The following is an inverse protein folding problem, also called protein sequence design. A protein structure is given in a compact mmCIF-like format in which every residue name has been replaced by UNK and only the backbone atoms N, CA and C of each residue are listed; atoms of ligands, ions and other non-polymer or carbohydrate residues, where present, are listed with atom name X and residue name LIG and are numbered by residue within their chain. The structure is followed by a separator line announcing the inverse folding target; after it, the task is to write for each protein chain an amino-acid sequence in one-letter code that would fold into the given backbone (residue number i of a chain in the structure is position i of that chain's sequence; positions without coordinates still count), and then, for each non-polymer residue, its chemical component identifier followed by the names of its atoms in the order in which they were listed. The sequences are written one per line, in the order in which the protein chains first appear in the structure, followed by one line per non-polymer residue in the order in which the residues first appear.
data_IF_659877590531
#
_entry.id   IF_659877590531
#
_cell.length_a   1.000
_cell.length_b   1.000
_cell.length_c   1.000
_cell.angle_alpha   90.00
_cell.angle_beta   90.00
_cell.angle_gamma   90.00
#
_symmetry.space_group_name_H-M   'P 1'
#
loop_
_entity.id
_entity.type
_entity.pdbx_description
1 polymer ?
#
# COMPACT_ATOMS: atom_id res chain seq x y z
N UNK A 1 -19.96 -17.46 -44.87
CA UNK A 1 -20.33 -17.45 -43.66
C UNK A 1 -20.13 -15.76 -42.87
N UNK A 2 -20.98 -15.88 -42.04
CA UNK A 2 -21.26 -14.55 -41.15
C UNK A 2 -20.22 -13.99 -40.55
N UNK A 3 -19.84 -12.83 -40.49
CA UNK A 3 -18.69 -12.35 -38.96
C UNK A 3 -19.30 -12.90 -37.67
N UNK A 4 -19.02 -13.86 -37.12
CA UNK A 4 -19.27 -14.03 -36.10
C UNK A 4 -18.66 -13.09 -34.92
N UNK A 5 -18.94 -12.46 -34.43
CA UNK A 5 -18.54 -12.18 -32.63
C UNK A 5 -18.20 -13.15 -31.61
N UNK A 6 -17.89 -12.16 -30.87
CA UNK A 6 -17.27 -12.56 -29.16
C UNK A 6 -15.45 -12.50 -29.21
N UNK A 7 -14.63 -11.87 -28.69
CA UNK A 7 -14.84 -11.93 -27.15
C UNK A 7 -15.86 -13.29 -26.37
N UNK A 8 -14.97 -14.29 -26.24
CA UNK A 8 -15.26 -15.02 -24.81
C UNK A 8 -13.86 -14.99 -23.98
N UNK A 9 -14.15 -14.77 -22.69
CA UNK A 9 -13.19 -14.38 -21.96
C UNK A 9 -11.66 -15.19 -21.81
N UNK A 10 -10.82 -14.64 -22.69
CA UNK A 10 -9.34 -15.69 -22.68
C UNK A 10 -8.86 -15.54 -20.76
N UNK A 11 -7.92 -16.83 -20.53
CA UNK A 11 -7.70 -16.78 -19.13
C UNK A 11 -6.45 -16.31 -18.63
N UNK A 12 -5.91 -15.70 -17.67
CA UNK A 12 -4.86 -14.99 -16.67
C UNK A 12 -3.25 -16.06 -17.68
N UNK A 13 -3.27 -16.99 -18.46
CA UNK A 13 -2.56 -17.57 -19.45
C UNK A 13 -2.12 -16.50 -20.50
N UNK A 14 -2.58 -15.56 -20.86
CA UNK A 14 -2.13 -14.61 -22.13
C UNK A 14 -0.81 -13.83 -20.94
N UNK A 15 -0.35 -13.36 -20.10
CA UNK A 15 0.34 -13.36 -18.87
C UNK A 15 1.64 -14.35 -19.12
N UNK A 16 1.31 -15.51 -19.69
CA UNK A 16 2.62 -16.69 -19.73
C UNK A 16 3.23 -16.16 -20.81
N UNK A 17 2.61 -15.94 -22.03
CA UNK A 17 2.88 -15.25 -23.29
C UNK A 17 4.39 -14.29 -23.42
N UNK A 18 3.93 -13.61 -22.16
CA UNK A 18 5.20 -12.67 -21.70
C UNK A 18 6.55 -13.44 -21.09
N UNK A 19 7.16 -14.52 -21.45
CA UNK A 19 8.16 -14.94 -21.10
C UNK A 19 9.63 -14.14 -20.95
N UNK A 20 9.27 -12.54 -20.73
CA UNK A 20 10.23 -11.59 -20.37
C UNK A 20 9.65 -10.50 -19.37
N UNK A 21 8.44 -10.88 -19.12
CA UNK A 21 7.85 -9.30 -18.03
C UNK A 21 7.19 -10.29 -16.99
N UNK A 22 7.05 -11.32 -16.87
CA UNK A 22 6.18 -11.90 -15.16
C UNK A 22 6.57 -13.40 -14.99
N UNK A 23 8.01 -13.70 -15.34
CA UNK A 23 8.67 -14.36 -14.67
C UNK A 23 10.00 -13.75 -14.74
N UNK A 24 10.62 -13.70 -13.86
CA UNK A 24 12.47 -12.89 -14.08
C UNK A 24 13.02 -14.69 -14.35
N UNK A 25 13.34 -15.05 -16.08
CA UNK A 25 14.08 -16.19 -16.38
C UNK A 25 15.16 -15.61 -15.46
N UNK A 26 15.66 -15.48 -14.04
CA UNK A 26 17.35 -15.54 -13.76
C UNK A 26 16.87 -15.45 -12.16
N UNK A 27 16.58 -16.68 -11.60
CA UNK A 27 16.80 -17.09 -9.88
C UNK A 27 17.40 -16.06 -9.18
N UNK A 28 18.28 -15.36 -9.78
CA UNK A 28 19.76 -14.63 -9.01
C UNK A 28 20.03 -13.28 -8.92
N UNK A 29 19.05 -12.19 -9.69
CA UNK A 29 19.15 -11.26 -9.92
C UNK A 29 17.80 -10.23 -9.82
N UNK A 30 18.12 -9.11 -9.50
CA UNK A 30 17.15 -8.05 -10.07
C UNK A 30 16.30 -7.91 -11.57
N UNK A 31 15.61 -7.69 -11.87
CA UNK A 31 15.05 -7.21 -13.44
C UNK A 31 15.83 -6.95 -14.01
N UNK A 32 15.92 -6.85 -15.75
CA UNK A 32 16.89 -5.81 -16.13
C UNK A 32 16.51 -4.57 -16.26
N UNK A 33 15.68 -3.98 -15.73
CA UNK A 33 15.39 -2.62 -16.30
C UNK A 33 15.94 -1.79 -14.45
N UNK A 34 16.04 -2.94 -13.83
CA UNK A 34 16.44 -2.51 -11.94
C UNK A 34 18.31 -2.77 -11.92
N UNK A 35 18.51 -1.93 -10.58
CA UNK A 35 19.53 -2.11 -10.01
C UNK A 35 19.57 -2.71 -8.49
N UNK A 36 20.53 -2.99 -7.68
CA UNK A 36 20.61 -3.47 -6.52
C UNK A 36 20.89 -2.59 -5.71
N UNK A 37 20.17 -2.17 -4.54
CA UNK A 37 20.87 -1.18 -3.71
C UNK A 37 20.87 -1.83 -2.19
N UNK A 38 21.75 -1.66 -1.81
CA UNK A 38 21.86 -2.47 -0.44
C UNK A 38 22.01 -1.22 0.38
N UNK A 39 20.44 -1.45 1.87
CA UNK A 39 21.05 -0.64 2.93
C UNK A 39 21.89 -0.90 3.95
N UNK A 40 21.71 0.07 4.57
CA UNK A 40 22.76 0.21 5.69
C UNK A 40 22.09 -0.18 7.15
N UNK A 41 20.51 0.22 6.84
CA UNK A 41 19.46 -0.19 7.70
C UNK A 41 18.16 -0.35 7.58
N UNK A 42 17.90 -1.64 7.58
CA UNK A 42 18.70 -2.67 8.89
C UNK A 42 19.63 -3.07 7.70
N UNK A 43 21.35 -3.35 8.17
CA UNK A 43 22.27 -3.64 7.72
C UNK A 43 22.20 -4.69 7.20
N UNK A 44 22.86 -5.11 5.64
CA UNK A 44 22.52 -6.22 4.76
C UNK A 44 20.99 -6.35 3.74
N UNK A 45 20.23 -5.50 4.11
CA UNK A 45 19.07 -5.74 3.27
C UNK A 45 19.08 -4.94 2.05
N UNK A 46 19.20 -5.82 0.89
CA UNK A 46 19.02 -5.68 -0.50
C UNK A 46 17.60 -5.43 -1.33
N UNK A 47 17.41 -4.36 -1.76
CA UNK A 47 16.42 -3.98 -2.68
C UNK A 47 16.55 -3.67 -4.14
N UNK A 48 15.91 -4.44 -4.66
CA UNK A 48 16.00 -4.01 -6.42
C UNK A 48 15.22 -2.67 -6.80
N UNK A 49 15.71 -1.48 -7.02
CA UNK A 49 14.97 -0.61 -7.45
C UNK A 49 15.08 -0.68 -8.80
N UNK A 50 14.50 0.67 -9.53
CA UNK A 50 14.37 1.28 -11.38
C UNK A 50 16.05 1.30 -10.80
N UNK A 51 16.50 1.30 -12.36
CA UNK A 51 17.79 1.79 -12.56
C UNK A 51 17.71 3.95 -12.49
N UNK A 52 18.52 4.32 -12.54
CA UNK A 52 18.51 5.40 -12.05
C UNK A 52 17.92 6.44 -13.63
N UNK A 53 18.01 5.57 -14.78
CA UNK A 53 17.77 6.19 -16.27
C UNK A 53 16.43 5.89 -16.37
N UNK A 54 15.65 4.94 -15.65
CA UNK A 54 14.57 4.70 -15.70
C UNK A 54 13.39 5.32 -14.75
N UNK A 55 12.20 6.27 -15.20
CA UNK A 55 11.53 7.11 -14.37
C UNK A 55 11.02 6.15 -13.42
N UNK A 56 11.24 7.00 -12.24
CA UNK A 56 11.06 6.15 -10.66
C UNK A 56 10.56 7.31 -9.97
N UNK A 57 9.76 6.95 -8.93
CA UNK A 57 9.21 7.64 -7.73
C UNK A 57 10.32 8.43 -6.46
N UNK A 58 9.37 9.44 -5.99
CA UNK A 58 10.64 10.22 -4.56
C UNK A 58 10.73 8.80 -3.79
N UNK A 59 10.52 7.83 -3.39
CA UNK A 59 10.78 7.01 -2.35
C UNK A 59 12.07 5.80 -2.88
N UNK A 60 11.85 5.89 -4.17
CA UNK A 60 12.80 5.05 -4.74
C UNK A 60 14.49 6.06 -4.39
N UNK A 61 14.43 7.14 -4.69
CA UNK A 61 15.44 8.21 -4.86
C UNK A 61 16.18 8.19 -3.18
N UNK A 62 14.90 8.49 -2.39
CA UNK A 62 15.13 8.31 -1.11
C UNK A 62 15.69 7.33 -0.23
N UNK A 63 15.30 6.05 -0.60
CA UNK A 63 16.02 4.72 -0.46
C UNK A 63 17.12 4.69 -0.96
N UNK A 64 17.85 5.35 -2.09
CA UNK A 64 18.94 4.74 -2.89
C UNK A 64 19.97 5.95 -2.04
N UNK A 65 19.79 7.30 -2.06
CA UNK A 65 20.53 8.42 -1.28
C UNK A 65 20.55 8.09 0.31
N UNK A 66 19.55 7.88 0.90
CA UNK A 66 19.89 7.02 2.57
C UNK A 66 20.09 6.44 2.84
N UNK A 67 19.83 5.17 1.90
CA UNK A 67 20.46 3.79 2.12
C UNK A 67 19.75 3.20 3.57
N UNK A 68 18.21 3.87 3.51
CA UNK A 68 17.36 3.34 4.64
C UNK A 68 15.71 3.14 3.87
N UNK A 69 15.23 2.61 4.76
CA UNK A 69 13.97 2.56 4.04
C UNK A 69 13.29 4.21 4.46
N UNK A 70 12.28 4.35 3.21
CA UNK A 70 11.63 5.32 3.64
C UNK A 70 10.36 5.77 4.36
N UNK A 71 9.94 6.99 4.77
CA UNK A 71 8.41 6.69 5.63
C UNK A 71 7.99 5.93 5.94
N UNK A 72 8.85 4.95 6.77
CA UNK A 72 8.13 3.54 7.88
C UNK A 72 8.61 3.53 9.07
N UNK A 73 9.54 4.36 9.55
CA UNK A 73 9.51 4.85 10.93
C UNK A 73 8.70 4.42 12.09
N UNK A 74 7.67 5.44 11.92
CA UNK A 74 5.94 4.81 12.78
C UNK A 74 5.82 3.16 12.75
N UNK A 75 5.86 2.87 11.51
CA UNK A 75 5.40 1.16 11.23
C UNK A 75 6.26 0.51 11.83
N UNK A 76 7.74 0.76 12.10
CA UNK A 76 9.03 -0.06 12.61
C UNK A 76 8.43 0.24 14.01
N UNK A 77 8.69 0.99 14.79
CA UNK A 77 8.32 1.46 15.74
C UNK A 77 6.97 0.65 16.53
N UNK A 78 5.71 0.67 16.01
CA UNK A 78 4.52 -0.50 15.90
C UNK A 78 5.21 -1.39 16.19
N UNK A 79 5.73 -2.06 15.11
CA UNK A 79 6.21 -3.64 14.70
C UNK A 79 6.64 -3.95 16.08
N UNK A 80 7.55 -3.02 16.18
CA UNK A 80 8.68 -3.34 17.48
C UNK A 80 7.57 -3.59 18.73
N UNK A 81 7.17 -2.75 19.13
CA UNK A 81 5.87 -2.27 20.40
C UNK A 81 4.96 -3.29 20.33
N UNK A 82 4.29 -4.10 19.15
CA UNK A 82 3.58 -4.55 19.11
C UNK A 82 3.83 -6.38 18.91
N UNK A 83 5.28 -6.22 18.84
CA UNK A 83 5.89 -7.69 18.52
C UNK A 83 5.60 -9.04 19.53
N UNK A 84 4.73 -9.90 18.97
CA UNK A 84 4.79 -11.53 19.67
C UNK A 84 5.64 -11.96 20.00
N UNK A 85 5.50 -12.75 21.60
CA UNK A 85 6.83 -13.51 22.20
C UNK A 85 7.08 -14.49 21.15
N UNK A 86 8.73 -15.03 20.90
CA UNK A 86 8.60 -16.11 20.01
C UNK A 86 8.11 -16.92 20.56
N UNK A 87 8.04 -18.03 19.45
CA UNK A 87 7.91 -18.59 18.22
C UNK A 87 7.32 -17.45 17.20
N UNK A 88 6.28 -16.85 17.43
CA UNK A 88 5.15 -16.24 17.21
C UNK A 88 5.62 -15.00 16.23
N UNK A 89 5.14 -14.45 15.16
CA UNK A 89 5.25 -14.07 14.46
C UNK A 89 4.25 -12.41 13.81
N UNK A 90 5.25 -11.49 14.28
CA UNK A 90 4.08 -9.85 13.72
C UNK A 90 3.95 -10.25 12.45
N UNK A 91 1.68 -9.95 12.34
CA UNK A 91 1.88 -10.06 10.98
C UNK A 91 1.36 -8.57 10.42
N UNK A 92 1.82 -8.17 9.38
CA UNK A 92 1.46 -7.11 8.44
C UNK A 92 1.25 -7.39 7.22
N UNK A 93 0.13 -6.38 7.15
CA UNK A 93 -0.39 -6.13 6.01
C UNK A 93 -0.31 -4.54 5.49
N UNK A 94 0.48 -4.63 4.05
CA UNK A 94 1.38 -3.29 4.06
C UNK A 94 0.49 -3.48 2.47
N UNK A 95 -0.72 -2.25 2.16
CA UNK A 95 -1.32 -2.14 0.65
C UNK A 95 -0.32 -1.11 0.52
N UNK A 96 -0.09 -0.77 -0.91
CA UNK A 96 0.42 0.55 -2.09
C UNK A 96 2.29 0.19 -1.05
N UNK A 97 2.57 -1.24 -1.51
CA UNK A 97 3.69 -1.85 -0.39
C UNK A 97 4.75 -0.70 -1.73
N UNK A 98 4.73 -0.36 -2.94
CA UNK A 98 5.50 0.40 -4.15
C UNK A 98 7.16 -0.86 -4.22
N UNK A 99 7.85 -0.18 -4.14
CA UNK A 99 8.93 -1.05 -4.06
C UNK A 99 9.46 -2.07 -3.09
N UNK A 100 8.48 -2.06 -1.82
CA UNK A 100 8.28 -2.90 -0.58
C UNK A 100 9.67 -2.31 0.02
N UNK A 101 9.79 -0.84 0.20
CA UNK A 101 10.69 -0.70 1.39
C UNK A 101 10.17 -0.56 2.66
N UNK A 102 8.94 -0.30 3.12
CA UNK A 102 8.71 -0.93 4.44
C UNK A 102 8.56 -1.85 4.80
N UNK A 103 7.72 -3.03 3.98
CA UNK A 103 7.78 -4.72 3.98
C UNK A 103 9.00 -5.21 4.34
N UNK A 104 9.66 -5.10 2.97
CA UNK A 104 10.92 -5.70 3.37
C UNK A 104 11.74 -5.62 4.54
N UNK A 105 11.75 -3.87 5.17
CA UNK A 105 12.38 -3.77 6.22
C UNK A 105 12.08 -3.94 7.44
N UNK A 106 10.43 -4.34 7.15
CA UNK A 106 9.89 -4.60 8.69
C UNK A 106 9.77 -6.54 9.10
N UNK A 107 10.45 -7.17 7.70
CA UNK A 107 10.53 -8.76 7.48
C UNK A 107 12.01 -9.22 7.87
N UNK A 108 12.88 -8.29 7.13
CA UNK A 108 14.30 -8.08 7.31
C UNK A 108 14.91 -7.83 9.42
N UNK A 109 14.32 -6.86 9.41
CA UNK A 109 14.85 -6.16 10.91
C UNK A 109 13.72 -6.54 12.16
N UNK A 110 12.21 -7.29 12.10
CA UNK A 110 11.63 -7.78 13.20
C UNK A 110 11.28 -9.13 13.04
N UNK A 111 11.40 -9.59 11.59
CA UNK A 111 11.11 -10.86 11.47
C UNK A 111 9.88 -11.28 11.10
N UNK A 112 9.06 -9.90 10.83
CA UNK A 112 7.55 -10.08 10.66
C UNK A 112 7.37 -10.55 9.41
N UNK A 113 6.31 -11.18 9.02
CA UNK A 113 5.53 -12.03 7.79
C UNK A 113 4.54 -10.92 7.30
N UNK A 114 4.80 -10.40 6.15
CA UNK A 114 4.70 -9.49 5.51
C UNK A 114 3.89 -10.15 4.07
N UNK A 115 2.30 -9.72 4.34
CA UNK A 115 1.87 -9.74 2.42
C UNK A 115 2.09 -8.73 2.52
N UNK A 116 2.54 -7.92 1.02
CA UNK A 116 2.47 -6.38 0.25
C UNK A 116 2.06 -6.41 -1.05
N UNK A 117 1.23 -5.82 -0.73
CA UNK A 117 0.43 -5.78 -1.74
C UNK A 117 0.32 -4.22 -2.93
N UNK A 118 0.92 -4.64 -4.20
CA UNK A 118 1.51 -3.69 -5.20
C UNK A 118 0.68 -4.10 -6.60
N UNK A 119 0.04 -3.15 -7.22
CA UNK A 119 -0.42 -3.35 -8.39
C UNK A 119 0.06 -2.90 -9.67
N UNK A 120 1.19 -2.61 -9.72
CA UNK A 120 1.74 -1.74 -10.94
C UNK A 120 2.96 -2.55 -11.07
N UNK A 121 2.95 -3.46 -12.08
CA UNK A 121 3.37 -4.50 -12.70
C UNK A 121 5.15 -4.43 -12.80
N UNK A 122 5.67 -3.12 -13.32
CA UNK A 122 7.10 -3.53 -13.03
C UNK A 122 7.51 -2.80 -11.69
N UNK A 123 6.56 -2.52 -10.69
CA UNK A 123 6.99 -2.10 -8.91
C UNK A 123 6.78 -3.51 -8.59
N UNK A 124 5.94 -4.02 -8.82
CA UNK A 124 5.62 -5.52 -8.14
C UNK A 124 6.99 -6.10 -8.63
N UNK A 125 7.07 -6.42 -9.81
CA UNK A 125 8.69 -7.41 -10.29
C UNK A 125 9.96 -6.59 -9.46
N UNK A 126 9.98 -5.78 -8.71
CA UNK A 126 10.93 -5.51 -8.18
C UNK A 126 10.84 -5.52 -6.81
N UNK A 127 9.54 -5.55 -6.19
CA UNK A 127 9.37 -5.56 -4.44
C UNK A 127 9.25 -7.48 -5.19
N UNK A 128 8.80 -7.87 -5.74
CA UNK A 128 8.87 -9.49 -5.63
C UNK A 128 10.06 -10.18 -5.47
N UNK A 129 11.47 -8.92 -6.63
CA UNK A 129 12.57 -10.06 -6.50
C UNK A 129 13.28 -9.52 -4.98
N UNK A 130 13.10 -8.49 -4.51
CA UNK A 130 13.45 -8.05 -3.40
C UNK A 130 13.38 -8.98 -2.49
N UNK A 131 11.94 -9.41 -2.58
CA UNK A 131 11.33 -10.50 -1.40
C UNK A 131 11.88 -11.86 -1.28
N UNK A 132 12.13 -12.63 -2.64
CA UNK A 132 12.88 -13.93 -3.14
C UNK A 132 13.93 -13.50 -2.29
N UNK A 133 14.89 -12.13 -2.55
CA UNK A 133 16.53 -11.89 -2.21
C UNK A 133 16.18 -12.47 -0.62
N UNK A 134 15.72 -11.86 0.09
CA UNK A 134 15.51 -11.88 1.35
C UNK A 134 15.10 -12.97 1.99
N UNK A 135 14.49 -13.87 1.30
CA UNK A 135 14.16 -14.96 1.43
C UNK A 135 15.67 -16.24 1.04
N UNK A 136 15.82 -16.40 -0.19
CA UNK A 136 17.54 -16.82 -0.53
C UNK A 136 18.00 -16.38 0.20
N UNK A 137 18.93 -15.25 0.07
CA UNK A 137 20.61 -14.68 0.86
C UNK A 137 20.32 -14.87 2.50
N UNK A 138 19.28 -14.37 3.06
CA UNK A 138 18.55 -14.68 4.38
C UNK A 138 19.20 -13.99 5.33
N UNK A 139 18.68 -12.98 5.56
CA UNK A 139 19.19 -12.63 6.84
C UNK A 139 18.66 -12.94 8.48
N UNK A 140 19.51 -13.36 9.47
CA UNK A 140 19.78 -14.21 10.71
C UNK A 140 18.31 -13.42 11.22
N UNK A 141 17.17 -14.43 11.48
CA UNK A 141 15.70 -13.82 12.14
C UNK A 141 15.17 -13.28 11.27
N UNK A 142 15.06 -13.20 9.90
CA UNK A 142 14.27 -12.62 9.10
C UNK A 142 13.31 -12.94 9.23
N UNK A 143 11.85 -12.58 8.55
CA UNK A 143 10.75 -12.97 8.60
C UNK A 143 10.04 -13.18 7.11
N UNK A 144 9.04 -13.30 6.19
CA UNK A 144 8.96 -13.61 5.01
C UNK A 144 7.95 -12.37 4.18
N UNK A 145 8.18 -11.99 3.31
CA UNK A 145 7.48 -11.30 2.41
C UNK A 145 6.43 -11.59 1.06
N UNK A 146 5.30 -11.68 1.37
CA UNK A 146 4.24 -12.42 0.29
C UNK A 146 3.87 -11.54 -0.47
N UNK A 147 4.45 -10.74 -2.05
CA UNK A 147 3.98 -9.77 -2.69
C UNK A 147 2.72 -10.25 -3.23
N UNK A 148 1.93 -9.58 -3.61
CA UNK A 148 0.65 -9.45 -4.10
C UNK A 148 -0.24 -8.53 -5.02
N UNK A 149 0.11 -8.97 -6.58
CA UNK A 149 -0.04 -8.67 -7.77
C UNK A 149 -1.48 -7.72 -7.87
N UNK A 150 -2.35 -7.63 -7.13
CA UNK A 150 -3.65 -6.69 -7.19
C UNK A 150 -3.72 -5.11 -6.72
N UNK A 151 -4.81 -4.60 -7.37
CA UNK A 151 -5.43 -3.66 -6.57
C UNK A 151 -6.26 -4.15 -5.60
N UNK A 152 -5.76 -3.21 -4.25
CA UNK A 152 -7.06 -3.57 -3.39
C UNK A 152 -8.06 -3.00 -3.24
N UNK A 153 -9.29 -3.18 -3.27
CA UNK A 153 -10.85 -2.73 -3.86
C UNK A 153 -11.95 -3.62 -3.21
N UNK A 154 -12.97 -2.67 -3.09
CA UNK A 154 -14.57 -3.49 -2.52
C UNK A 154 -14.74 -4.51 -3.11
N UNK A 155 -14.50 -4.70 -5.20
CA UNK A 155 -14.99 -5.70 -5.73
C UNK A 155 -13.89 -6.47 -6.70
N UNK A 156 -14.07 -7.22 -7.06
CA UNK A 156 -12.89 -7.78 -8.12
C UNK A 156 -13.55 -7.47 -9.61
N UNK A 157 -12.41 -6.58 -10.28
CA UNK A 157 -12.62 -6.43 -11.73
C UNK A 157 -11.51 -6.34 -12.58
N UNK A 158 -11.34 -6.42 -14.20
CA UNK A 158 -10.07 -5.83 -14.62
C UNK A 158 -10.08 -4.61 -14.99
N UNK A 159 -8.95 -3.78 -14.87
CA UNK A 159 -8.86 -2.27 -15.05
C UNK A 159 -7.50 -1.86 -15.48
N UNK A 160 -7.78 -0.38 -15.48
CA UNK A 160 -6.00 -0.02 -16.03
C UNK A 160 -5.68 0.80 -15.07
N UNK A 161 -4.17 0.69 -14.64
CA UNK A 161 -3.35 1.66 -14.39
C UNK A 161 -3.00 3.09 -15.20
N UNK A 162 -3.23 4.12 -14.36
CA UNK A 162 -2.46 4.64 -14.99
C UNK A 162 -1.34 5.92 -14.66
N UNK A 163 -0.32 5.87 -15.68
CA UNK A 163 1.45 6.02 -14.96
C UNK A 163 1.30 7.56 -15.06
N UNK A 164 1.23 8.22 -14.06
CA UNK A 164 1.32 10.38 -14.86
C UNK A 164 2.73 10.32 -15.18
N UNK A 165 3.45 10.76 -16.46
CA UNK A 165 4.48 11.36 -16.56
C UNK A 165 6.03 10.31 -16.23
N UNK A 166 5.45 8.83 -16.17
CA UNK A 166 6.65 8.03 -15.59
C UNK A 166 6.47 7.64 -13.88
N UNK A 167 6.11 8.72 -13.34
CA UNK A 167 5.79 7.98 -11.77
C UNK A 167 4.93 6.89 -11.51
N UNK A 168 5.63 5.99 -11.46
CA UNK A 168 4.75 4.27 -11.07
C UNK A 168 4.05 4.56 -9.68
N UNK A 169 4.51 5.15 -8.95
CA UNK A 169 4.27 5.38 -7.46
C UNK A 169 3.20 6.46 -7.24
N UNK A 170 3.04 7.29 -8.58
CA UNK A 170 1.73 7.95 -8.32
C UNK A 170 0.48 7.31 -9.77
N UNK A 171 0.59 5.91 -9.47
CA UNK A 171 -0.38 5.32 -10.68
C UNK A 171 -1.43 5.23 -10.11
N UNK A 172 -2.44 6.04 -10.83
CA UNK A 172 -4.05 5.70 -10.65
C UNK A 172 -4.69 4.64 -10.86
N UNK A 173 -5.32 4.03 -10.18
CA UNK A 173 -6.12 2.81 -10.24
C UNK A 173 -7.78 3.33 -11.52
N UNK A 174 -7.98 2.71 -13.04
CA UNK A 174 -8.84 3.08 -13.14
C UNK A 174 -10.38 1.95 -14.03
N UNK A 175 -11.01 1.83 -13.64
CA UNK A 175 -11.68 0.21 -14.76
C UNK A 175 -13.06 0.79 -14.61
N UNK A 176 -13.96 1.69 -14.69
CA UNK A 176 -14.93 1.69 -15.69
C UNK A 176 -14.51 2.78 -16.88
N UNK A 177 -15.66 1.95 -17.89
CA UNK A 177 -15.82 2.55 -19.57
C UNK A 177 -15.99 3.73 -19.58
N UNK A 178 -16.68 4.81 -18.62
CA UNK A 178 -16.96 5.91 -18.16
C UNK A 178 -15.84 7.12 -18.17
N UNK A 179 -14.83 6.20 -16.85
CA UNK A 179 -13.79 6.88 -16.48
C UNK A 179 -12.92 6.77 -17.74
N UNK A 180 -12.70 5.77 -18.38
CA UNK A 180 -11.85 5.95 -19.47
C UNK A 180 -11.83 6.55 -21.01
N UNK A 181 -13.57 6.43 -21.06
CA UNK A 181 -13.62 7.56 -21.80
C UNK A 181 -13.95 9.12 -21.41
N UNK A 182 -14.20 9.57 -20.02
CA UNK A 182 -13.65 10.85 -19.75
C UNK A 182 -11.98 11.13 -19.45
N UNK A 183 -11.39 9.95 -19.31
CA UNK A 183 -9.91 10.14 -20.00
C UNK A 183 -9.77 10.86 -21.27
N UNK A 184 -9.95 9.96 -22.24
CA UNK A 184 -9.76 10.01 -23.64
C UNK A 184 -10.14 10.95 -24.29
N UNK A 185 -11.74 11.86 -23.61
CA UNK A 185 -12.47 12.84 -23.89
C UNK A 185 -11.70 14.42 -23.32
N UNK A 186 -10.69 14.22 -22.29
CA UNK A 186 -10.13 15.11 -21.81
C UNK A 186 -11.18 15.47 -20.60
N UNK A 187 -11.87 14.96 -20.40
CA UNK A 187 -13.08 15.33 -18.96
C UNK A 187 -12.48 14.94 -17.84
N UNK A 188 -11.43 14.09 -17.84
CA UNK A 188 -10.90 13.82 -16.79
C UNK A 188 -9.66 13.79 -16.91
N UNK A 189 -8.66 14.57 -15.38
CA UNK A 189 -7.34 14.84 -15.69
C UNK A 189 -6.73 14.07 -14.97
N UNK A 190 -5.29 13.28 -14.66
CA UNK A 190 -4.74 12.47 -13.47
C UNK A 190 -3.54 13.79 -13.91
N UNK A 191 -3.37 14.58 -12.64
CA UNK A 191 -2.59 15.10 -12.11
C UNK A 191 -1.28 14.24 -11.26
N UNK A 192 -0.09 14.24 -11.33
CA UNK A 192 1.27 13.82 -10.67
C UNK A 192 1.16 14.64 -9.58
N UNK A 193 0.64 14.30 -7.90
CA UNK A 193 0.99 14.92 -7.29
C UNK A 193 2.37 15.09 -6.58
N UNK A 194 3.45 15.52 -7.34
CA UNK A 194 4.84 15.30 -6.75
C UNK A 194 4.99 16.59 -6.10
N UNK A 195 5.91 16.19 -5.21
CA UNK A 195 6.30 17.41 -4.24
C UNK A 195 6.51 19.01 -5.01
N UNK A 196 5.84 20.00 -5.51
CA UNK A 196 5.36 21.42 -6.44
C UNK A 196 4.50 21.46 -7.18
N UNK A 197 3.75 22.28 -6.83
CA UNK A 197 2.76 22.74 -7.68
C UNK A 197 1.63 22.43 -8.21
N UNK A 198 0.64 22.74 -8.34
CA UNK A 198 -0.58 22.18 -9.62
C UNK A 198 0.29 22.94 -10.86
N UNK A 199 0.61 21.93 -10.94
CA UNK A 199 1.40 22.33 -12.95
C UNK A 199 -0.06 21.34 -13.77
N UNK A 200 -1.04 21.91 -13.99
CA UNK A 200 -1.65 20.86 -14.54
C UNK A 200 -0.99 20.54 -16.05
N UNK A 201 -0.50 19.30 -15.76
CA UNK A 201 -0.08 19.00 -17.47
C UNK A 201 -0.90 18.61 -18.16
N UNK A 202 -1.49 19.51 -18.96
CA UNK A 202 -1.85 19.82 -19.77
C UNK A 202 -0.99 18.68 -21.20
N UNK A 203 -1.68 17.59 -21.76
CA UNK A 203 -1.49 16.77 -22.38
C UNK A 203 -0.04 15.80 -22.48
N UNK A 204 -0.08 15.65 -20.81
CA UNK A 204 0.54 14.29 -21.07
C UNK A 204 0.64 13.06 -21.01
N UNK A 205 1.65 12.68 -22.50
CA UNK A 205 1.24 11.19 -22.02
C UNK A 205 1.45 9.93 -21.13
N UNK A 206 -0.16 9.40 -20.61
CA UNK A 206 0.23 8.75 -19.70
C UNK A 206 -0.02 7.30 -20.37
N UNK A 207 1.14 5.96 -19.36
CA UNK A 207 0.95 4.77 -19.90
C UNK A 207 0.20 4.15 -18.82
N UNK A 208 -0.91 3.32 -19.83
CA UNK A 208 -1.75 2.32 -19.54
C UNK A 208 -1.31 1.22 -19.19
N UNK A 209 -1.50 0.55 -17.57
CA UNK A 209 -1.65 -0.95 -17.45
C UNK A 209 -2.22 -1.69 -16.94
N UNK A 210 -2.20 -2.77 -17.75
CA UNK A 210 -3.56 -3.52 -16.97
C UNK A 210 -3.56 -3.84 -15.76
N UNK A 211 -4.55 -4.04 -14.90
CA UNK A 211 -4.63 -4.13 -13.60
C UNK A 211 -5.78 -4.87 -12.83
N UNK A 212 -5.80 -5.93 -11.96
CA UNK A 212 -6.69 -6.80 -11.68
C UNK A 212 -7.47 -5.97 -9.86
N UNK A 213 -8.73 -5.17 -9.99
CA UNK A 213 -8.96 -5.16 -8.49
C UNK A 213 -9.57 -6.12 -7.95
N UNK A 214 -9.45 -6.37 -6.90
CA UNK A 214 -9.59 -7.60 -5.82
C UNK A 214 -10.11 -7.24 -4.69
N UNK A 215 -10.99 -8.00 -4.03
CA UNK A 215 -10.98 -7.67 -2.04
C UNK A 215 -9.99 -8.56 -1.48
N UNK A 216 -9.27 -7.73 -0.89
CA UNK A 216 -8.15 -8.47 0.10
C UNK A 216 -8.44 -9.73 0.95
N UNK A 217 -9.81 -9.25 1.41
CA UNK A 217 -10.72 -10.43 1.81
C UNK A 217 -10.35 -11.92 0.56
N UNK A 218 -10.54 -11.40 0.00
CA UNK A 218 -10.82 -13.02 -1.06
C UNK A 218 -9.30 -13.43 -1.09
N UNK A 219 -8.24 -12.64 -1.60
CA UNK A 219 -6.98 -12.88 -1.65
C UNK A 219 -5.76 -12.94 -0.77
N UNK A 220 -6.58 -12.69 0.39
CA UNK A 220 -6.16 -13.86 1.35
C UNK A 220 -6.70 -14.97 2.03
N UNK A 221 -7.59 -15.54 1.44
CA UNK A 221 -8.35 -16.26 1.60
C UNK A 221 -7.42 -17.68 1.23
N UNK A 222 -7.68 -18.84 1.73
CA UNK A 222 -7.04 -19.92 1.54
C UNK A 222 -7.55 -20.67 0.16
N UNK A 223 -6.62 -20.58 -0.70
CA UNK A 223 -6.43 -21.86 -1.86
C UNK A 223 -6.71 -23.20 -1.15
N UNK A 224 -7.18 -24.03 -1.27
CA UNK A 224 -7.34 -25.48 -1.03
C UNK A 224 -6.03 -26.52 -0.99
N UNK A 225 -4.86 -25.94 -0.98
CA UNK A 225 -3.79 -26.28 -0.83
C UNK A 225 -2.13 -25.77 -0.25
N UNK A 226 -2.18 -24.44 0.51
CA UNK A 226 -0.92 -24.12 1.72
C UNK A 226 -2.11 -22.29 1.66
N UNK A 227 -1.16 -21.80 2.46
CA UNK A 227 -2.91 -20.69 3.29
C UNK A 227 -1.89 -18.91 3.24
N UNK A 228 -2.65 -18.62 2.25
CA UNK A 228 -3.11 -17.32 2.37
C UNK A 228 -4.38 -16.67 3.70
N UNK A 229 -4.31 -16.80 4.50
CA UNK A 229 -4.71 -15.66 5.33
C UNK A 229 -3.32 -15.72 6.52
N UNK A 230 -3.36 -14.39 7.56
CA UNK A 230 -2.36 -14.54 9.06
C UNK A 230 -2.97 -15.51 9.15
N UNK A 231 -1.96 -16.56 10.04
CA UNK A 231 -2.23 -17.60 10.63
C UNK A 231 -3.17 -17.48 12.14
N UNK A 232 -3.23 -16.58 12.31
CA UNK A 232 -3.35 -15.28 13.23
C UNK A 232 -3.99 -14.05 13.19
N UNK A 233 -4.28 -13.47 14.11
CA UNK A 233 -4.50 -11.92 14.23
C UNK A 233 -3.78 -11.04 13.17
N UNK A 234 -3.99 -10.29 12.42
CA UNK A 234 -3.36 -8.87 11.75
C UNK A 234 -2.74 -8.24 12.96
N UNK A 235 -1.65 -7.73 13.21
CA UNK A 235 -0.93 -6.85 14.14
C UNK A 235 -0.88 -5.27 13.69
N UNK A 236 -0.57 -5.63 12.22
CA UNK A 236 -0.72 -4.08 11.09
C UNK A 236 -1.14 -4.06 9.84
N UNK A 237 -1.44 -3.32 9.79
CA UNK A 237 -2.08 -2.55 8.47
C UNK A 237 -1.24 -1.53 8.29
N UNK A 238 -1.12 -1.40 7.30
CA UNK A 238 -0.78 -0.14 6.32
C UNK A 238 -1.47 -0.14 4.62
N UNK A 239 -2.15 1.30 4.74
CA UNK A 239 -3.08 1.59 3.68
C UNK A 239 -2.77 2.87 3.20
N UNK A 240 -1.47 2.80 1.72
CA UNK A 240 -1.36 3.76 1.29
C UNK A 240 -1.54 4.06 -0.04
N UNK A 241 -3.03 3.84 -0.45
CA UNK A 241 -3.65 3.76 -1.94
C UNK A 241 -4.04 4.86 -2.83
N UNK A 242 -3.19 6.02 -2.69
CA UNK A 242 -3.52 7.05 -3.21
C UNK A 242 -5.41 7.73 -3.04
N UNK A 243 -5.82 7.84 -2.12
CA UNK A 243 -7.42 8.41 -2.03
C UNK A 243 -8.49 7.12 -2.22
N UNK A 244 -7.71 5.43 -2.20
CA UNK A 244 -8.34 4.38 -2.16
C UNK A 244 -8.57 4.01 -1.34
N UNK A 245 -8.11 4.42 0.04
CA UNK A 245 -8.26 4.01 1.38
C UNK A 245 -9.47 3.06 1.72
N UNK A 246 -10.56 3.95 1.80
CA UNK A 246 -12.07 3.42 1.80
C UNK A 246 -12.42 2.19 1.29
N UNK A 247 -12.19 2.08 0.29
CA UNK A 247 -12.20 0.60 -1.04
C UNK A 247 -11.83 -0.39 -0.53
N UNK A 248 -10.22 -0.16 0.08
CA UNK A 248 -9.43 -1.35 0.47
C UNK A 248 -9.76 -1.95 1.86
N UNK A 249 -10.35 -1.06 2.71
CA UNK A 249 -10.99 -1.17 4.13
C UNK A 249 -12.11 -1.61 3.70
N UNK A 250 -12.82 -1.79 3.02
CA UNK A 250 -14.30 -2.46 2.60
C UNK A 250 -14.04 -3.71 1.92
N UNK A 251 -12.78 -3.88 1.09
CA UNK A 251 -12.50 -4.69 0.68
C UNK A 251 -11.91 -5.83 1.21
N UNK A 252 -11.35 -5.46 2.80
CA UNK A 252 -11.09 -6.19 4.25
C UNK A 252 -12.42 -6.21 5.11
N UNK A 253 -13.49 -6.19 4.98
CA UNK A 253 -14.65 -6.02 5.73
C UNK A 253 -14.76 -7.65 7.11
N UNK A 254 -14.51 -8.75 5.99
CA UNK A 254 -14.60 -9.68 6.54
C UNK A 254 -13.40 -9.77 7.70
N UNK A 255 -12.06 -9.43 7.68
CA UNK A 255 -10.79 -9.50 8.40
C UNK A 255 -11.34 -8.41 9.45
N UNK A 256 -11.71 -7.38 9.26
CA UNK A 256 -12.11 -5.76 10.00
C UNK A 256 -13.00 -6.30 10.59
N UNK A 257 -14.09 -6.66 10.49
CA UNK A 257 -14.97 -7.26 11.22
C UNK A 257 -15.37 -8.44 12.39
N UNK A 258 -14.04 -9.03 12.27
CA UNK A 258 -13.67 -10.29 13.24
C UNK A 258 -12.71 -9.86 14.02
N UNK A 259 -12.86 -9.79 14.84
CA UNK A 259 -11.96 -9.23 16.47
C UNK A 259 -10.39 -9.58 16.60
N UNK A 260 -10.58 -11.24 16.42
CA UNK A 260 -9.59 -11.88 16.05
C UNK A 260 -8.82 -11.84 15.18
N UNK A 261 -9.24 -11.07 14.36
CA UNK A 261 -8.59 -10.74 13.19
C UNK A 261 -8.29 -9.37 12.36
N UNK A 262 -8.56 -9.14 12.65
CA UNK A 262 -9.12 -7.35 12.89
C UNK A 262 -7.06 -6.91 13.39
N UNK A 263 -6.65 -5.57 12.86
CA UNK A 263 -5.30 -5.13 13.07
C UNK A 263 -5.62 -4.55 14.79
N UNK A 264 -4.20 -4.94 15.38
CA UNK A 264 -4.28 -3.67 16.58
C UNK A 264 -4.10 -2.25 15.90
N UNK A 265 -3.38 -1.91 15.25
CA UNK A 265 -2.84 -0.61 14.41
C UNK A 265 -2.91 -0.82 13.37
N UNK A 266 -3.39 0.58 12.42
CA UNK A 266 -3.74 0.26 11.14
C UNK A 266 -2.74 2.28 10.62
N UNK A 267 -2.18 2.40 10.24
CA UNK A 267 -1.53 3.68 9.55
C UNK A 267 -2.18 4.12 8.25
N UNK A 268 -2.94 4.68 7.96
CA UNK A 268 -3.77 4.94 6.59
C UNK A 268 -2.95 6.10 6.01
N UNK A 269 -2.75 6.31 4.86
CA UNK A 269 -3.01 8.16 3.94
C UNK A 269 -4.46 8.74 4.29
N UNK A 270 -3.93 10.06 4.71
CA UNK A 270 -5.54 10.56 5.23
C UNK A 270 -5.63 12.15 3.85
N UNK A 271 -5.63 12.34 2.86
CA UNK A 271 -5.81 12.77 2.03
C UNK A 271 -7.20 13.20 1.63
N UNK A 272 -8.13 14.46 2.31
CA UNK A 272 -9.36 14.61 2.00
C UNK A 272 -9.60 15.02 0.37
N UNK A 273 -8.73 15.46 -0.10
CA UNK A 273 -9.02 15.97 -1.85
C UNK A 273 -8.67 15.02 -2.29
N UNK A 274 -7.66 13.98 -2.31
CA UNK A 274 -7.74 12.78 -3.26
C UNK A 274 -9.10 11.71 -2.90
N UNK A 275 -9.24 12.03 -1.32
CA UNK A 275 -10.71 10.57 -1.17
C UNK A 275 -11.81 11.42 -2.11
N UNK A 276 -12.09 12.69 -1.98
CA UNK A 276 -12.75 12.89 -2.93
C UNK A 276 -12.73 12.80 -4.58
N UNK A 277 -11.69 12.98 -5.05
CA UNK A 277 -11.61 13.04 -6.57
C UNK A 277 -11.51 11.66 -6.79
N UNK A 278 -11.72 10.40 -5.93
CA UNK A 278 -12.17 9.06 -6.00
C UNK A 278 -13.64 8.84 -5.76
N UNK A 279 -14.79 9.70 -5.44
CA UNK A 279 -15.97 9.50 -5.29
C UNK A 279 -16.10 9.14 -3.92
N UNK A 280 -15.15 9.63 -2.54
CA UNK A 280 -15.24 9.19 -1.51
C UNK A 280 -15.23 10.08 -0.62
N UNK A 281 -16.18 10.38 0.92
CA UNK A 281 -16.31 11.39 1.52
C UNK A 281 -15.31 11.27 2.69
N UNK A 282 -14.25 11.88 3.08
CA UNK A 282 -13.35 12.00 4.51
C UNK A 282 -14.18 11.51 5.12
N UNK A 283 -14.90 12.33 5.60
CA UNK A 283 -16.03 11.31 6.98
C UNK A 283 -16.63 10.46 7.10
N UNK A 284 -16.67 9.74 5.92
CA UNK A 284 -16.96 8.19 5.96
C UNK A 284 -16.05 7.53 6.36
N UNK A 285 -14.47 8.07 5.97
CA UNK A 285 -13.60 6.69 5.58
C UNK A 285 -13.35 6.45 7.83
N UNK A 286 -13.33 8.01 8.43
CA UNK A 286 -13.25 8.33 9.67
C UNK A 286 -14.65 7.61 10.65
N UNK A 287 -15.86 8.11 9.83
CA UNK A 287 -16.66 6.74 10.50
C UNK A 287 -16.90 5.67 10.59
N UNK A 288 -16.16 5.12 9.10
CA UNK A 288 -15.98 3.45 8.78
C UNK A 288 -14.88 2.92 10.14
N UNK A 289 -13.47 3.78 10.72
CA UNK A 289 -12.98 3.31 11.37
C UNK A 289 -13.09 2.95 12.65
N UNK A 290 -13.65 4.49 13.55
CA UNK A 290 -14.63 4.59 14.62
C UNK A 290 -15.91 3.71 15.05
N UNK A 291 -16.48 3.01 13.62
CA UNK A 291 -17.90 1.62 13.91
C UNK A 291 -16.89 0.61 14.23
N UNK A 292 -15.80 0.39 13.60
CA UNK A 292 -14.82 -0.97 13.68
C UNK A 292 -14.28 -0.89 15.21
N UNK A 293 -14.48 -0.13 16.15
CA UNK A 293 -13.99 -0.12 17.31
C UNK A 293 -12.43 0.90 17.55
N UNK A 294 -11.55 1.65 16.62
CA UNK A 294 -10.59 1.89 16.28
C UNK A 294 -10.46 3.58 17.01
N UNK A 295 -9.89 4.08 17.71
CA UNK A 295 -9.56 5.39 18.22
C UNK A 295 -8.45 5.99 17.11
N UNK A 296 -8.69 7.06 16.34
CA UNK A 296 -8.08 7.93 15.05
C UNK A 296 -7.11 8.72 15.83
N UNK A 297 -5.89 8.36 15.54
CA UNK A 297 -4.88 9.84 16.16
C UNK A 297 -4.40 10.48 14.34
N UNK A 298 -4.53 11.38 14.41
CA UNK A 298 -4.20 12.35 13.04
C UNK A 298 -2.77 12.73 13.75
N UNK A 299 -1.73 12.42 12.84
CA UNK A 299 -0.39 12.83 12.89
C UNK A 299 0.09 14.33 12.13
N UNK A 300 1.01 15.02 12.77
CA UNK A 300 1.59 16.03 12.00
C UNK A 300 1.94 16.16 10.80
N UNK A 301 2.53 14.94 10.58
CA UNK A 301 2.86 14.61 9.10
C UNK A 301 2.93 13.30 8.62
N UNK A 302 2.85 12.46 7.51
CA UNK A 302 3.52 11.43 6.44
C UNK A 302 4.21 10.70 7.13
N UNK A 303 5.36 11.79 7.76
CA UNK A 303 6.89 11.16 7.73
C UNK A 303 6.58 11.29 9.33
N UNK A 304 6.13 11.49 10.44
CA UNK A 304 5.45 11.36 11.90
C UNK A 304 5.85 9.86 12.17
N UNK A 305 7.18 10.16 13.17
CA UNK A 305 7.39 8.75 13.72
C UNK A 305 6.85 7.89 15.13
N UNK A 306 5.68 9.14 15.60
CA UNK A 306 5.56 8.95 17.15
C UNK A 306 4.12 9.73 17.28
N UNK A 307 3.28 9.81 18.07
CA UNK A 307 1.80 10.51 18.81
C UNK A 307 1.83 11.88 19.33
N UNK A 308 3.37 11.95 19.47
CA UNK A 308 3.70 13.61 20.23
C UNK A 308 2.91 14.56 19.66
N UNK A 309 1.80 15.58 19.97
CA UNK A 309 1.47 16.67 19.53
C UNK A 309 -0.08 16.27 18.52
N UNK A 310 -0.01 14.95 18.50
CA UNK A 310 -1.45 14.53 17.67
C UNK A 310 -2.45 14.75 18.74
N UNK A 311 -3.71 15.06 17.93
CA UNK A 311 -4.99 15.01 18.69
C UNK A 311 -5.56 13.63 17.83
N UNK A 312 -6.67 13.41 18.54
CA UNK A 312 -7.39 11.89 18.35
C UNK A 312 -8.58 12.10 18.18
N UNK A 313 -9.79 11.68 17.29
CA UNK A 313 -10.83 11.10 17.32
C UNK A 313 -11.28 9.96 17.69
N UNK A 314 -12.44 10.05 18.69
CA UNK A 314 -12.62 9.07 19.35
C UNK A 314 -14.31 8.86 19.44
N UNK A 315 -14.83 9.65 18.90
CA UNK A 315 -16.35 9.29 18.19
C UNK A 315 -17.06 10.74 17.15
N UNK A 316 -18.04 10.25 16.71
CA UNK A 316 -18.04 10.83 15.04
C UNK A 316 -18.66 12.37 14.80
N UNK A 317 -19.10 13.38 15.95
CA UNK A 317 -19.24 14.25 16.20
C UNK A 317 -18.16 15.03 16.38
N UNK A 318 -16.31 14.22 17.17
CA UNK A 318 -14.92 14.87 16.73
C UNK A 318 -15.01 14.91 15.34
N UNK A 319 -15.44 13.71 14.62
CA UNK A 319 -14.88 13.47 12.80
C UNK A 319 -15.37 14.53 12.23
N UNK A 320 -16.72 14.96 12.67
CA UNK A 320 -17.54 16.18 11.72
C UNK A 320 -16.72 17.32 11.64
N UNK A 321 -16.13 17.69 13.02
CA UNK A 321 -15.80 19.22 13.37
C UNK A 321 -14.17 19.31 12.50
N UNK A 322 -13.86 17.72 12.80
CA UNK A 322 -12.28 17.82 12.14
C UNK A 322 -12.40 18.02 11.17
N UNK A 323 -12.84 17.14 10.12
CA UNK A 323 -13.12 17.13 8.74
C UNK A 323 -13.84 18.96 8.06
N UNK A 324 -14.55 19.50 8.75
CA UNK A 324 -15.44 20.84 9.21
C UNK A 324 -14.04 21.69 8.91
N UNK A 325 -12.70 21.31 9.84
CA UNK A 325 -11.58 22.15 9.94
C UNK A 325 -10.61 22.37 9.28
N UNK A 326 -10.39 21.20 8.95
CA UNK A 326 -8.94 20.14 8.01
C UNK A 326 -10.06 20.84 6.46
N UNK A 327 -10.63 21.32 5.99
CA UNK A 327 -11.05 21.93 4.76
C UNK A 327 -10.17 23.31 4.43
N UNK A 328 -10.04 23.78 5.82
CA UNK A 328 -9.17 25.05 5.54
C UNK A 328 -8.18 24.90 5.51
N UNK A 329 -7.72 24.12 6.32
CA UNK A 329 -6.04 24.18 6.31
C UNK A 329 -4.88 23.69 5.55
N UNK A 330 -5.54 22.69 4.24
CA UNK A 330 -4.85 22.15 2.79
C UNK A 330 -3.44 21.73 3.10
N UNK A 331 -3.20 21.22 4.24
CA UNK A 331 -1.85 20.27 4.79
C UNK A 331 -2.67 18.43 4.70
N UNK A 332 -1.14 17.86 4.18
CA UNK A 332 -1.12 16.92 4.28
C UNK A 332 -0.74 15.63 5.36
N UNK A 333 -1.90 14.83 5.77
CA UNK A 333 -1.97 14.07 7.35
C UNK A 333 -2.08 12.52 7.08
N UNK A 334 -1.15 11.41 7.53
CA UNK A 334 -1.33 10.52 7.87
C UNK A 334 -2.26 10.83 9.44
N UNK A 335 -3.15 9.13 9.56
CA UNK A 335 -4.02 9.07 10.23
C UNK A 335 -3.13 7.31 10.87
N UNK A 336 -3.58 7.36 12.27
CA UNK A 336 -3.26 6.53 13.04
C UNK A 336 -4.19 5.81 13.85
N UNK A 337 -4.92 4.65 13.35
CA UNK A 337 -6.04 4.00 13.89
C UNK A 337 -5.70 3.10 14.60
N UNK A 338 -5.89 2.96 16.24
CA UNK A 338 -4.63 2.21 17.18
C UNK A 338 -6.79 1.34 17.76
N UNK A 339 -6.83 0.24 17.99
CA UNK A 339 -7.84 -0.31 18.59
C UNK A 339 -8.32 -0.02 19.55
N UNK A 340 -9.77 0.37 20.05
CA UNK A 340 -9.81 0.66 21.62
C UNK A 340 -9.64 0.10 22.61
N UNK A 341 -9.36 -1.28 22.76
CA UNK A 341 -8.49 -2.22 23.38
C UNK A 341 -7.28 -2.16 23.53
N UNK A 342 -6.57 -1.02 22.86
CA UNK A 342 -4.83 -0.72 23.22
C UNK A 342 -4.35 -0.56 24.48
N UNK A 343 -3.39 -0.95 24.90
CA UNK A 343 -3.05 -0.81 26.23
C UNK A 343 -2.72 0.57 26.08
N UNK A 344 -2.45 1.19 27.57
CA UNK A 344 -1.85 2.65 28.05
C UNK A 344 -0.62 2.38 27.71
N UNK A 345 0.26 1.46 27.50
CA UNK A 345 1.67 1.44 27.48
C UNK A 345 2.50 1.87 26.13
N UNK A 346 1.36 1.33 25.28
CA UNK A 346 1.37 1.53 23.91
C UNK A 346 1.23 2.67 23.27
N UNK A 347 0.16 3.83 24.17
CA UNK A 347 0.12 4.97 23.80
C UNK A 347 1.21 5.96 24.42
N UNK A 348 2.04 5.40 25.90
CA UNK A 348 2.58 6.72 26.18
C UNK A 348 4.19 5.74 25.92
N UNK A 349 4.35 4.68 25.22
CA UNK A 349 5.58 4.52 24.34
C UNK A 349 5.52 4.84 22.90
N UNK A 350 4.41 5.45 22.42
CA UNK A 350 4.33 6.39 21.66
C UNK A 350 4.60 7.67 21.65
N UNK A 351 4.29 8.28 22.74
CA UNK A 351 4.61 9.76 23.18
C UNK A 351 3.33 10.13 23.38
N UNK A 352 1.97 9.61 22.86
CA UNK A 352 0.85 10.17 23.22
C UNK A 352 0.37 10.56 24.85
N UNK A 353 -0.49 11.48 24.47
CA UNK A 353 -1.15 12.31 25.39
C UNK A 353 -1.52 11.28 27.43
#
# INVERSE_FOLDING_TARGET
EEPARCWPGGPWAALQGHRRCCTAETPEGCPPFAALVRLQRPPGLELCLHRPEIAHDAVEEKVRTRREPYECKLLWRLGDLLRPPRPERLQVLDVGASVGSCALALAAALGADVVAVEPHPRTFALLNASAWRLGARGLEGAGHVHALNVAASERARLGRLLEPGGNAGASHAVGSEEEEAALDSGRLRVLSSGAGGIAGVGGAAFRRWPMQEQRLDDALAPPRQRPPLPRRRLDLLKVDAEGAELRVLRGLSRVLANAEWAPRAAKLEFHPQRLRSKGHDPLELLNWLLAHGYVIWVLRSASAEDLRGACWIDDPAVAERFVAEFAAVRVWTDILALAGTSSPELLSALGGP
#
